data_IF_043384616901
#
_entry.id   IF_043384616901
#
_cell.length_a   1.000
_cell.length_b   1.000
_cell.length_c   1.000
_cell.angle_alpha   90.00
_cell.angle_beta   90.00
_cell.angle_gamma   90.00
#
_symmetry.space_group_name_H-M   'P 1'
#
loop_
_entity.id
_entity.type
_entity.pdbx_description
1 polymer ?
#
# COMPACT_ATOMS: atom_id res chain seq x y z
N UNK A 1 -1.31 32.44 20.03
CA UNK A 1 -1.96 31.14 20.97
C UNK A 1 -1.25 30.05 20.55
N UNK A 2 -0.55 29.32 21.24
CA UNK A 2 0.44 28.57 20.53
C UNK A 2 -0.44 27.10 20.77
N UNK A 3 -0.46 26.34 19.52
CA UNK A 3 -1.40 25.47 19.28
C UNK A 3 -0.62 24.28 20.02
N UNK A 4 -0.10 23.68 20.87
CA UNK A 4 -0.46 22.73 21.39
C UNK A 4 -0.82 21.09 20.79
N UNK A 5 0.46 21.07 20.22
CA UNK A 5 -0.10 19.47 19.50
C UNK A 5 0.23 18.55 20.30
N UNK A 6 -0.52 17.54 21.04
CA UNK A 6 -0.08 16.80 21.75
C UNK A 6 -0.40 15.42 20.77
N UNK A 7 1.25 14.96 20.62
CA UNK A 7 1.78 13.73 19.79
C UNK A 7 1.47 12.44 21.36
N UNK A 8 0.35 12.07 20.93
CA UNK A 8 0.16 11.00 21.43
C UNK A 8 1.29 9.82 21.02
N UNK A 9 2.20 9.87 21.98
CA UNK A 9 3.44 9.11 21.97
C UNK A 9 3.18 7.45 22.10
N UNK A 10 2.46 6.91 20.46
CA UNK A 10 1.65 5.33 20.59
C UNK A 10 3.23 4.59 20.71
N UNK A 11 3.54 4.41 21.94
CA UNK A 11 3.87 2.94 22.58
C UNK A 11 4.25 1.71 21.42
N UNK A 12 5.18 1.07 20.91
CA UNK A 12 5.55 0.15 20.36
C UNK A 12 5.00 0.22 18.72
N UNK A 13 5.49 0.27 17.98
CA UNK A 13 5.19 -0.20 16.34
C UNK A 13 5.60 1.24 15.65
N UNK A 14 6.59 0.99 14.74
CA UNK A 14 7.22 2.08 13.75
C UNK A 14 5.98 2.17 11.98
N UNK A 15 5.01 2.46 12.73
CA UNK A 15 4.27 2.10 11.36
C UNK A 15 4.93 2.59 9.86
N UNK A 16 4.80 1.99 9.10
CA UNK A 16 5.08 2.39 7.58
C UNK A 16 4.18 3.47 7.15
N UNK A 17 2.67 3.73 7.08
CA UNK A 17 1.85 4.68 7.07
C UNK A 17 0.90 4.60 8.00
N UNK A 18 0.28 5.31 8.29
CA UNK A 18 -0.62 5.67 9.68
C UNK A 18 -2.27 6.17 8.46
N UNK A 19 -3.21 4.83 8.76
CA UNK A 19 -4.30 5.52 7.96
C UNK A 19 -5.73 5.13 9.34
N UNK A 20 -6.57 5.80 9.37
CA UNK A 20 -7.53 5.04 9.90
C UNK A 20 -8.19 3.85 8.89
N UNK A 21 -8.44 3.92 7.89
CA UNK A 21 -8.83 3.59 6.76
C UNK A 21 -8.07 2.08 6.11
N UNK A 22 -7.10 2.40 6.43
CA UNK A 22 -6.30 1.01 6.52
C UNK A 22 -6.80 -0.26 7.48
N UNK A 23 -7.37 -0.18 8.23
CA UNK A 23 -8.22 -1.28 8.63
C UNK A 23 -8.96 -2.33 7.84
N UNK A 24 -9.11 -1.76 6.83
CA UNK A 24 -9.49 -2.59 5.54
C UNK A 24 -9.04 -3.48 4.42
N UNK A 25 -8.99 -4.35 4.25
CA UNK A 25 -8.96 -5.02 3.18
C UNK A 25 -7.80 -5.65 3.13
N UNK A 26 -6.08 -4.75 2.73
CA UNK A 26 -4.71 -5.09 2.51
C UNK A 26 -4.20 -3.90 3.32
N UNK A 27 -4.92 -2.92 3.77
CA UNK A 27 -4.43 -1.65 4.17
C UNK A 27 -4.85 -0.47 2.82
N UNK A 28 -4.23 0.59 3.10
CA UNK A 28 -4.37 2.12 2.44
C UNK A 28 -2.90 1.16 1.55
N UNK A 29 -3.31 1.19 -0.04
CA UNK A 29 -2.71 1.34 -1.18
C UNK A 29 -1.85 2.64 -1.47
N UNK A 30 -0.22 1.94 -1.54
CA UNK A 30 0.83 3.27 -1.44
C UNK A 30 0.62 3.89 -3.12
N UNK A 31 0.99 5.02 -2.86
CA UNK A 31 1.10 5.79 -4.43
C UNK A 31 2.39 5.05 -5.13
N UNK A 32 2.42 4.36 -5.89
CA UNK A 32 3.23 3.92 -6.53
C UNK A 32 4.50 4.94 -7.26
N UNK A 33 5.47 4.53 -7.80
CA UNK A 33 6.14 5.29 -8.83
C UNK A 33 7.67 5.86 -7.96
N UNK A 34 8.37 6.33 -9.03
CA UNK A 34 9.95 7.28 -8.48
C UNK A 34 9.37 8.25 -7.95
N UNK A 35 10.52 9.21 -6.67
CA UNK A 35 10.76 10.54 -6.65
C UNK A 35 9.97 11.38 -7.45
N UNK A 36 10.38 11.17 -9.16
CA UNK A 36 10.63 12.27 -10.01
C UNK A 36 8.46 12.26 -10.29
N UNK A 37 8.30 11.09 -10.85
CA UNK A 37 6.97 10.84 -10.73
C UNK A 37 5.75 10.88 -9.88
N UNK A 38 6.19 11.22 -8.63
CA UNK A 38 5.63 11.64 -7.51
C UNK A 38 5.75 13.11 -7.47
N UNK A 39 6.53 13.62 -7.30
CA UNK A 39 7.17 15.21 -8.00
C UNK A 39 6.06 15.91 -8.89
N UNK A 40 5.62 14.86 -9.81
CA UNK A 40 4.75 15.53 -10.85
C UNK A 40 3.47 14.52 -10.92
N UNK A 41 2.97 14.87 -9.47
CA UNK A 41 1.30 14.17 -9.32
C UNK A 41 1.12 12.79 -9.48
N UNK A 42 2.39 12.22 -9.58
CA UNK A 42 2.26 10.32 -10.07
C UNK A 42 1.96 10.21 -11.29
N UNK A 43 2.17 11.04 -12.21
CA UNK A 43 1.67 10.29 -13.58
C UNK A 43 3.11 9.98 -13.85
N UNK A 44 2.77 9.00 -15.50
CA UNK A 44 3.83 8.24 -15.75
C UNK A 44 3.43 7.39 -17.04
N UNK A 45 2.78 7.19 -17.11
CA UNK A 45 1.69 6.38 -18.07
C UNK A 45 2.31 6.31 -19.51
N UNK A 46 2.33 7.57 -19.59
CA UNK A 46 2.85 7.99 -21.40
C UNK A 46 4.12 8.74 -21.21
N UNK A 47 4.61 9.08 -20.13
CA UNK A 47 5.86 9.83 -19.94
C UNK A 47 7.10 8.92 -20.44
N UNK A 48 7.79 9.58 -21.26
CA UNK A 48 9.11 8.91 -21.65
C UNK A 48 9.93 10.39 -21.60
N UNK A 49 10.64 10.25 -20.15
CA UNK A 49 11.70 10.66 -19.75
C UNK A 49 13.09 10.18 -20.02
N UNK A 50 13.80 10.41 -20.72
CA UNK A 50 15.09 9.28 -20.86
C UNK A 50 16.26 9.98 -19.42
N UNK A 51 15.85 10.54 -18.58
CA UNK A 51 16.90 10.53 -17.57
C UNK A 51 16.55 10.18 -16.25
N UNK A 52 14.84 10.18 -16.20
CA UNK A 52 14.40 8.98 -14.90
C UNK A 52 13.80 7.84 -15.30
N UNK A 53 14.05 6.52 -14.58
CA UNK A 53 13.83 5.70 -14.53
C UNK A 53 11.74 5.70 -14.13
N UNK A 54 11.25 5.01 -15.23
CA UNK A 54 9.92 5.37 -15.12
C UNK A 54 9.33 3.53 -14.72
N UNK A 55 9.02 3.54 -13.80
CA UNK A 55 8.10 1.70 -13.31
C UNK A 55 6.17 2.14 -13.52
N UNK A 56 5.95 3.18 -13.95
CA UNK A 56 4.32 2.93 -14.21
C UNK A 56 4.23 2.18 -14.98
N UNK A 57 5.18 2.37 -16.35
CA UNK A 57 4.60 1.82 -17.57
C UNK A 57 6.06 1.05 -17.74
N UNK A 58 5.86 -0.23 -17.80
CA UNK A 58 6.72 -1.22 -18.58
C UNK A 58 7.47 -0.87 -19.95
N UNK A 59 6.79 -0.52 -20.88
CA UNK A 59 6.45 -0.06 -21.61
C UNK A 59 8.08 1.22 -21.76
N UNK A 60 8.07 1.98 -20.70
CA UNK A 60 8.82 3.17 -20.83
C UNK A 60 10.47 2.84 -20.11
N UNK A 61 10.55 1.36 -19.56
CA UNK A 61 11.57 1.24 -19.10
C UNK A 61 12.92 1.35 -20.25
N UNK A 62 12.67 0.88 -21.66
CA UNK A 62 13.43 1.16 -22.96
C UNK A 62 13.87 2.39 -23.29
N UNK A 63 13.12 3.43 -22.79
CA UNK A 63 13.19 4.95 -23.23
C UNK A 63 14.61 5.27 -22.36
N UNK A 64 15.66 5.71 -22.83
CA UNK A 64 16.92 6.44 -22.21
C UNK A 64 17.83 6.51 -23.53
N UNK A 65 18.70 7.51 -22.99
CA UNK A 65 19.55 8.37 -24.07
C UNK A 65 20.36 7.69 -24.39
N UNK A 66 21.13 6.55 -23.10
CA UNK A 66 22.49 5.97 -22.94
C UNK A 66 21.92 4.90 -22.39
N UNK A 67 23.40 4.15 -23.04
CA UNK A 67 23.89 2.49 -22.77
C UNK A 67 23.92 2.23 -20.68
N UNK A 68 23.72 3.26 -20.30
CA UNK A 68 24.28 3.53 -18.68
C UNK A 68 23.14 2.66 -17.96
N UNK A 69 23.63 2.15 -16.61
CA UNK A 69 23.56 2.09 -15.54
C UNK A 69 22.42 2.96 -14.91
N UNK A 70 20.93 2.89 -14.72
CA UNK A 70 20.34 3.80 -13.82
C UNK A 70 20.38 3.31 -12.66
N UNK A 71 19.83 3.35 -11.05
CA UNK A 71 19.61 3.44 -9.95
C UNK A 71 18.40 4.62 -9.45
N UNK A 72 17.69 4.21 -9.12
CA UNK A 72 16.82 5.60 -8.08
C UNK A 72 15.92 4.92 -6.51
N UNK A 73 16.64 5.10 -5.82
CA UNK A 73 16.60 5.31 -4.45
C UNK A 73 15.32 6.30 -3.71
N UNK A 74 14.38 5.77 -3.58
CA UNK A 74 13.13 6.82 -3.01
C UNK A 74 12.76 6.72 -1.21
N UNK A 75 13.11 7.48 -0.80
CA UNK A 75 12.27 7.72 0.77
C UNK A 75 11.05 8.79 0.96
N UNK A 76 10.17 8.59 1.88
CA UNK A 76 9.37 9.35 2.05
C UNK A 76 8.99 10.04 3.72
N UNK A 77 8.60 10.75 3.64
CA UNK A 77 7.44 11.09 5.01
C UNK A 77 6.54 11.74 4.48
N UNK A 78 5.75 11.47 5.35
CA UNK A 78 4.11 11.88 5.53
C UNK A 78 3.66 11.72 6.82
N UNK A 79 3.12 13.33 6.74
CA UNK A 79 2.66 13.80 7.97
C UNK A 79 1.54 14.12 7.62
N UNK A 80 0.04 13.95 8.27
CA UNK A 80 -1.36 13.60 8.55
C UNK A 80 -1.30 13.98 9.63
N UNK A 81 -2.50 15.01 9.43
CA UNK A 81 -3.92 15.49 10.33
C UNK A 81 -5.20 14.75 10.31
N UNK A 82 -5.28 13.94 11.38
CA UNK A 82 -6.73 13.69 11.44
C UNK A 82 -7.65 14.31 12.72
N UNK A 83 -9.02 14.81 11.50
CA UNK A 83 -9.83 15.68 12.98
C UNK A 83 -11.31 15.23 12.28
N UNK A 84 -12.02 15.07 13.64
CA UNK A 84 -13.27 14.59 13.84
C UNK A 84 -13.81 15.55 14.78
N UNK A 85 -14.87 16.33 14.65
CA UNK A 85 -14.87 17.01 15.63
C UNK A 85 -14.17 18.17 15.89
N UNK A 86 -14.21 18.45 17.14
CA UNK A 86 -13.23 18.87 18.30
C UNK A 86 -11.74 18.31 18.46
N UNK A 87 -11.82 16.97 17.93
CA UNK A 87 -10.81 16.05 18.50
C UNK A 87 -9.70 16.17 16.77
N UNK A 88 -8.64 16.05 16.98
CA UNK A 88 -7.33 16.51 16.32
C UNK A 88 -6.34 15.54 17.22
N UNK A 89 -5.70 14.45 16.11
CA UNK A 89 -4.78 13.75 16.01
C UNK A 89 -3.61 14.26 14.90
N UNK A 90 -2.25 14.17 15.13
CA UNK A 90 -1.53 14.26 14.05
C UNK A 90 -0.25 13.03 14.00
N UNK A 91 0.16 12.39 13.10
CA UNK A 91 1.10 11.39 13.07
C UNK A 91 2.28 11.66 11.92
N UNK A 92 3.31 11.32 12.09
CA UNK A 92 4.22 11.26 11.14
C UNK A 92 4.37 9.63 10.95
N UNK A 93 5.41 9.81 9.41
CA UNK A 93 5.26 8.26 9.05
C UNK A 93 6.71 8.63 8.25
N UNK A 94 7.28 7.49 8.26
CA UNK A 94 8.65 7.41 7.42
C UNK A 94 8.81 6.17 6.85
N UNK A 95 9.09 6.24 5.54
CA UNK A 95 8.78 4.78 5.07
C UNK A 95 10.01 4.87 3.38
N UNK A 96 10.21 3.75 3.41
CA UNK A 96 11.04 3.91 1.56
C UNK A 96 9.87 3.89 0.52
N UNK A 97 10.16 4.47 -0.44
CA UNK A 97 9.51 4.91 -1.06
C UNK A 97 9.17 3.43 -2.39
N UNK A 98 10.42 3.71 -2.92
CA UNK A 98 11.20 2.38 -4.01
C UNK A 98 12.40 2.48 -3.68
N UNK A 99 13.23 1.03 -4.70
CA UNK A 99 14.90 0.63 -4.76
C UNK A 99 14.75 -0.14 -5.83
N UNK A 100 14.93 0.66 -6.75
CA UNK A 100 14.70 0.55 -8.45
C UNK A 100 16.22 0.07 -9.17
N UNK A 101 16.66 -0.71 -9.50
CA UNK A 101 17.45 -0.65 -10.88
C UNK A 101 17.44 -0.94 -11.97
N UNK A 102 17.75 0.00 -13.00
CA UNK A 102 17.80 -0.31 -14.69
C UNK A 102 18.77 -0.19 -15.41
N UNK A 103 18.55 -1.34 -15.96
CA UNK A 103 20.29 -2.18 -16.83
C UNK A 103 19.93 -2.00 -18.37
N UNK A 104 20.72 -1.46 -19.22
CA UNK A 104 20.35 -1.59 -20.67
C UNK A 104 20.59 -3.08 -21.08
N UNK A 105 20.08 -3.17 -22.16
CA UNK A 105 20.15 -4.92 -23.21
C UNK A 105 20.90 -4.33 -24.16
N UNK A 106 20.29 -3.59 -24.77
CA UNK A 106 20.96 -3.24 -25.98
C UNK A 106 19.92 -1.79 -26.47
N UNK A 107 20.63 -0.96 -27.24
CA UNK A 107 20.37 0.46 -27.94
C UNK A 107 18.35 0.61 -27.46
N UNK A 108 17.83 -0.55 -27.91
CA UNK A 108 16.02 -0.14 -27.78
C UNK A 108 15.63 -1.04 -27.07
N UNK A 109 16.06 -1.48 -25.75
CA UNK A 109 15.80 -2.56 -24.79
C UNK A 109 16.73 -2.37 -23.69
N UNK A 110 15.60 -2.33 -22.57
CA UNK A 110 16.13 -2.42 -21.21
C UNK A 110 15.61 -3.53 -20.30
N UNK A 111 16.22 -3.98 -18.85
CA UNK A 111 15.82 -4.45 -18.04
C UNK A 111 15.35 -3.78 -16.60
N UNK A 112 14.74 -3.94 -16.03
CA UNK A 112 14.53 -3.08 -14.69
C UNK A 112 14.17 -4.15 -13.47
N UNK A 113 14.50 -3.65 -12.56
CA UNK A 113 14.02 -4.48 -10.97
C UNK A 113 14.08 -3.77 -10.22
N UNK A 114 12.80 -3.56 -9.43
CA UNK A 114 12.24 -2.55 -8.72
C UNK A 114 11.73 -3.51 -7.04
N UNK A 115 11.84 -2.95 -5.82
CA UNK A 115 11.18 -2.90 -4.43
C UNK A 115 10.31 -1.46 -4.39
N UNK A 116 9.14 -1.72 -3.79
CA UNK A 116 8.19 -0.60 -3.10
C UNK A 116 7.41 -1.48 -2.23
N UNK A 117 6.72 -1.16 -1.64
CA UNK A 117 5.67 -0.89 -0.84
C UNK A 117 4.42 -0.65 -1.86
N UNK A 118 3.86 -1.92 -1.53
CA UNK A 118 2.16 -1.84 -2.07
C UNK A 118 1.22 -1.42 -1.36
N UNK A 119 0.98 -1.78 -0.07
CA UNK A 119 -0.14 -1.55 0.77
C UNK A 119 0.78 -1.91 1.95
N UNK A 120 0.20 -0.72 2.98
CA UNK A 120 0.52 -0.43 4.39
C UNK A 120 -0.48 -0.10 5.58
N UNK A 121 -0.88 -1.24 6.58
CA UNK A 121 -1.43 -1.51 7.26
C UNK A 121 -0.98 -0.53 8.66
N UNK A 122 -1.41 0.52 9.13
CA UNK A 122 -1.09 1.16 10.46
C UNK A 122 -2.22 1.89 10.82
N UNK A 123 -3.13 1.75 12.37
CA UNK A 123 -3.99 2.33 13.00
C UNK A 123 -3.86 1.91 14.02
N UNK A 124 -4.30 2.92 14.94
CA UNK A 124 -4.34 2.41 16.37
C UNK A 124 -5.96 3.41 16.80
N UNK A 125 -6.83 2.97 17.56
CA UNK A 125 -7.85 2.98 18.09
C UNK A 125 -8.25 2.63 19.88
N UNK A 126 -8.53 3.50 20.34
CA UNK A 126 -8.73 3.50 21.59
C UNK A 126 -10.32 4.00 22.20
N UNK A 127 -10.82 3.12 22.94
CA UNK A 127 -12.15 3.52 22.91
C UNK A 127 -12.88 2.91 24.78
N UNK A 128 -13.46 3.64 25.46
CA UNK A 128 -13.28 2.86 26.43
C UNK A 128 -15.50 2.69 26.79
N UNK A 129 -15.77 1.22 27.45
CA UNK A 129 -16.87 1.19 27.63
C UNK A 129 -17.67 2.34 28.30
N UNK A 130 -18.81 2.28 27.61
CA UNK A 130 -20.04 3.09 27.89
C UNK A 130 -21.30 2.65 28.45
N UNK A 131 -21.47 1.27 28.80
CA UNK A 131 -22.69 0.71 29.28
C UNK A 131 -22.15 1.01 31.10
N UNK A 132 -23.85 1.87 31.47
CA UNK A 132 -23.57 1.61 33.09
C UNK A 132 -23.64 -0.12 33.66
N UNK A 133 -24.06 -0.52 33.20
CA UNK A 133 -24.64 -1.92 33.77
C UNK A 133 -23.23 -2.41 33.70
N UNK A 134 -22.08 -2.88 32.67
CA UNK A 134 -20.79 -3.00 32.93
C UNK A 134 -19.94 -2.53 33.54
N UNK A 135 -20.27 -1.48 33.61
CA UNK A 135 -19.15 -0.33 34.45
C UNK A 135 -19.57 -0.82 35.91
N UNK A 136 -20.57 -0.86 36.26
CA UNK A 136 -21.16 -1.22 37.54
C UNK A 136 -20.43 -2.69 37.79
N UNK A 137 -20.61 -3.64 37.11
CA UNK A 137 -20.17 -4.53 37.71
C UNK A 137 -18.52 -5.11 37.50
N UNK A 138 -18.18 -4.50 36.50
CA UNK A 138 -16.69 -4.55 35.64
C UNK A 138 -15.23 -3.65 36.32
N UNK A 139 -16.20 -2.66 36.11
CA UNK A 139 -15.76 -1.03 36.95
C UNK A 139 -14.84 -0.75 35.08
N UNK A 140 -14.09 -0.08 34.90
CA UNK A 140 -13.67 0.84 33.21
C UNK A 140 -13.06 -0.52 32.64
N UNK A 141 -13.67 -0.55 31.12
CA UNK A 141 -13.13 -1.35 30.02
C UNK A 141 -12.37 -0.20 29.16
N UNK A 142 -11.34 -0.79 28.57
CA UNK A 142 -10.84 -0.15 27.74
C UNK A 142 -10.50 -0.90 26.64
N UNK A 143 -11.18 -1.03 25.10
CA UNK A 143 -10.81 -1.54 23.82
C UNK A 143 -9.96 -0.84 23.04
N UNK A 144 -8.56 -1.83 23.26
CA UNK A 144 -7.26 -0.62 22.20
C UNK A 144 -7.69 -1.74 21.09
N UNK A 145 -7.68 -1.44 19.78
CA UNK A 145 -7.68 -1.80 18.29
C UNK A 145 -6.72 -1.23 17.66
N UNK A 146 -5.34 -2.20 17.03
CA UNK A 146 -4.58 -1.76 15.93
C UNK A 146 -3.95 -2.80 15.21
N UNK A 147 -3.72 -1.80 14.20
CA UNK A 147 -2.87 -2.81 13.17
C UNK A 147 -1.56 -2.54 12.63
N UNK A 148 -0.78 -3.49 12.23
CA UNK A 148 0.52 -3.16 11.47
C UNK A 148 0.82 -3.98 10.47
N UNK A 149 1.63 -3.59 9.80
CA UNK A 149 2.55 -4.58 8.54
C UNK A 149 2.23 -3.90 7.08
N UNK A 150 2.89 -4.57 6.08
CA UNK A 150 3.08 -4.20 5.02
C UNK A 150 3.05 -5.29 4.00
N UNK A 151 2.20 -5.41 2.57
CA UNK A 151 2.44 -5.61 1.41
C UNK A 151 3.71 -5.19 0.27
N UNK A 152 4.64 -5.84 0.59
CA UNK A 152 5.52 -5.41 -0.17
C UNK A 152 5.57 -6.19 -2.21
N UNK A 153 5.98 -5.49 -3.14
CA UNK A 153 6.15 -6.01 -4.54
C UNK A 153 7.77 -5.54 -4.90
N UNK A 154 7.74 -6.91 -5.16
CA UNK A 154 9.08 -7.15 -5.94
C UNK A 154 8.54 -7.19 -7.67
N UNK A 155 9.83 -6.33 -8.19
CA UNK A 155 8.75 -6.33 -9.79
C UNK A 155 10.24 -6.39 -10.78
N UNK A 156 9.92 -6.67 -11.79
CA UNK A 156 10.93 -7.00 -12.50
C UNK A 156 10.70 -6.83 -14.37
N UNK A 157 11.15 -6.18 -14.57
CA UNK A 157 10.29 -5.04 -15.90
C UNK A 157 11.76 -5.25 -17.49
N UNK A 158 10.58 -5.83 -18.26
CA UNK A 158 11.80 -5.79 -19.52
C UNK A 158 10.88 -5.08 -20.83
N UNK A 159 11.06 -3.87 -21.38
CA UNK A 159 10.60 -3.03 -22.07
C UNK A 159 11.77 -2.91 -23.99
N UNK A 160 10.92 -2.78 -24.70
CA UNK A 160 11.87 -2.90 -26.36
C UNK A 160 10.86 -1.56 -27.32
N UNK A 161 11.74 -0.57 -27.26
CA UNK A 161 11.25 0.56 -28.84
C UNK A 161 11.65 -0.56 -30.37
N UNK A 162 10.39 0.02 -30.73
CA UNK A 162 10.54 -0.75 -32.56
C UNK A 162 10.03 0.95 -32.73
N UNK A 163 10.89 0.94 -34.11
CA UNK A 163 10.71 1.60 -35.46
C UNK A 163 10.76 3.53 -34.11
N UNK A 164 11.81 3.68 -33.26
CA UNK A 164 12.02 4.56 -32.61
C UNK A 164 10.65 5.25 -32.02
N UNK A 165 9.50 4.60 -31.98
CA UNK A 165 8.26 5.35 -32.18
C UNK A 165 7.23 4.33 -31.03
N UNK A 166 6.94 2.91 -31.37
CA UNK A 166 6.46 2.39 -30.46
C UNK A 166 7.87 1.50 -29.31
N UNK A 167 6.70 1.09 -28.40
CA UNK A 167 7.62 0.79 -27.10
C UNK A 167 6.45 -0.15 -26.44
N UNK A 168 6.54 -1.26 -26.19
CA UNK A 168 6.20 -2.77 -25.30
C UNK A 168 7.01 -3.06 -24.53
N UNK A 169 6.59 -3.27 -23.40
CA UNK A 169 6.94 -3.86 -22.24
C UNK A 169 5.75 -4.46 -21.31
N UNK A 170 6.44 -5.77 -20.53
CA UNK A 170 6.06 -6.54 -19.80
C UNK A 170 6.85 -6.24 -18.18
N UNK A 171 6.15 -6.76 -17.40
CA UNK A 171 6.75 -6.64 -15.78
C UNK A 171 5.94 -8.05 -15.31
N UNK A 172 7.05 -8.50 -14.23
CA UNK A 172 5.97 -10.05 -13.45
C UNK A 172 6.21 -9.17 -11.95
N UNK A 173 5.56 -9.07 -11.41
CA UNK A 173 5.26 -8.83 -9.78
C UNK A 173 5.25 -9.74 -8.79
N UNK A 174 6.04 -9.97 -7.67
CA UNK A 174 5.85 -10.89 -6.76
C UNK A 174 5.44 -9.96 -5.33
N UNK A 175 4.55 -10.27 -4.79
CA UNK A 175 3.68 -9.42 -3.74
C UNK A 175 3.88 -10.56 -2.42
N UNK A 176 4.33 -10.17 -1.42
CA UNK A 176 4.38 -10.51 -0.41
C UNK A 176 4.64 -10.14 1.14
N UNK A 177 4.35 -10.55 1.86
CA UNK A 177 4.64 -9.38 3.53
C UNK A 177 3.36 -9.89 4.75
N UNK A 178 3.39 -9.06 5.71
CA UNK A 178 2.79 -9.90 6.80
C UNK A 178 1.73 -8.25 7.05
N UNK A 179 0.15 -9.18 7.46
CA UNK A 179 -0.46 -7.90 8.08
C UNK A 179 -1.31 -8.37 9.21
N UNK A 180 -0.72 -7.76 10.39
CA UNK A 180 -1.05 -8.18 11.67
C UNK A 180 -2.35 -7.00 12.34
N UNK A 181 -3.76 -7.56 12.63
CA UNK A 181 -4.44 -6.85 13.75
C UNK A 181 -4.98 -7.53 14.45
N UNK A 182 -4.64 -6.48 15.77
CA UNK A 182 -5.09 -7.07 17.13
C UNK A 182 -5.87 -6.25 17.45
N UNK A 183 -6.89 -6.94 19.14
CA UNK A 183 -7.71 -6.20 19.78
C UNK A 183 -7.17 -6.42 21.02
N UNK A 184 -6.69 -5.58 21.83
CA UNK A 184 -6.46 -5.46 23.91
C UNK A 184 -8.27 -4.95 24.47
N UNK A 185 -8.45 -5.94 25.27
CA UNK A 185 -9.24 -5.51 25.81
C UNK A 185 -8.94 -5.64 27.60
N UNK A 186 -8.80 -3.98 28.32
CA UNK A 186 -7.93 -3.98 29.15
C UNK A 186 -8.99 -3.81 30.33
N UNK A 187 -8.94 -4.40 31.57
CA UNK A 187 -9.68 -4.16 32.70
C UNK A 187 -9.31 -3.19 33.41
N UNK A 188 -10.12 -2.11 34.46
CA UNK A 188 -9.45 -1.71 35.33
C UNK A 188 -9.65 -2.35 36.70
N UNK A 189 -10.42 -3.00 36.80
CA UNK A 189 -10.42 -4.20 37.57
C UNK A 189 -9.40 -5.36 37.73
N UNK A 190 -8.33 -5.58 38.93
CA UNK A 190 -7.24 -6.70 38.68
C UNK A 190 -8.03 -7.95 38.62
N UNK A 191 -9.25 -8.02 39.73
CA UNK A 191 -9.99 -9.12 39.49
C UNK A 191 -9.99 -9.85 37.96
N UNK A 192 -10.14 -9.42 36.92
CA UNK A 192 -10.85 -9.56 35.66
C UNK A 192 -8.87 -9.64 34.43
N UNK A 193 -9.10 -10.71 34.23
CA UNK A 193 -7.78 -10.64 33.12
C UNK A 193 -7.97 -9.80 31.84
N UNK A 194 -7.08 -9.38 31.34
CA UNK A 194 -7.21 -8.42 29.81
C UNK A 194 -6.87 -9.66 29.02
N UNK A 195 -7.28 -9.32 28.20
CA UNK A 195 -7.71 -10.35 26.66
C UNK A 195 -6.86 -9.99 25.61
N UNK A 196 -6.38 -10.22 25.33
CA UNK A 196 -5.42 -10.00 23.24
C UNK A 196 -5.60 -11.15 22.72
N UNK A 197 -6.76 -10.60 21.69
CA UNK A 197 -6.77 -11.53 20.61
C UNK A 197 -6.45 -10.72 19.19
N UNK A 198 -5.97 -11.90 18.01
CA UNK A 198 -5.28 -10.96 16.77
C UNK A 198 -5.51 -11.66 15.56
N UNK A 199 -5.19 -11.17 14.49
CA UNK A 199 -4.72 -12.50 13.45
C UNK A 199 -3.71 -11.83 12.67
N UNK A 200 -3.27 -12.56 12.22
CA UNK A 200 -1.52 -12.35 11.45
C UNK A 200 -2.23 -13.11 10.45
N UNK A 201 -1.85 -12.31 9.16
CA UNK A 201 -1.61 -13.25 7.61
C UNK A 201 -0.84 -12.68 7.03
N UNK A 202 0.01 -13.97 6.71
CA UNK A 202 0.96 -13.40 5.86
C UNK A 202 0.86 -14.06 4.42
N UNK A 203 1.11 -13.11 3.44
CA UNK A 203 0.52 -13.00 2.05
C UNK A 203 1.63 -13.34 1.15
N UNK A 204 1.37 -14.05 0.08
CA UNK A 204 1.89 -13.96 -1.16
C UNK A 204 0.92 -13.93 -2.50
N UNK A 205 1.93 -13.39 -3.72
CA UNK A 205 0.93 -13.41 -4.68
C UNK A 205 2.04 -13.42 -6.47
N UNK A 206 1.73 -13.62 -7.29
CA UNK A 206 2.40 -13.40 -8.35
C UNK A 206 1.19 -12.40 -9.57
N UNK A 207 1.66 -11.67 -10.09
CA UNK A 207 1.18 -11.22 -11.42
C UNK A 207 1.94 -10.54 -12.44
N UNK A 208 1.40 -10.38 -13.71
CA UNK A 208 1.98 -9.41 -14.67
C UNK A 208 1.15 -8.37 -14.85
N UNK A 209 2.04 -7.26 -15.36
CA UNK A 209 1.76 -5.68 -15.72
C UNK A 209 1.75 -5.77 -17.15
N UNK A 210 1.53 -5.77 -17.90
CA UNK A 210 1.82 -5.45 -19.57
C UNK A 210 1.88 -3.79 -19.80
N UNK A 211 2.62 -3.27 -20.95
CA UNK A 211 2.31 -1.39 -21.29
C UNK A 211 2.93 -1.37 -22.53
N UNK A 212 1.97 -0.64 -22.99
CA UNK A 212 2.25 0.09 -24.19
C UNK A 212 2.22 2.25 -24.54
N UNK A 213 3.76 2.01 -25.09
CA UNK A 213 3.37 3.23 -25.42
C UNK A 213 3.70 3.58 -27.20
N UNK A 214 2.90 4.51 -27.48
CA UNK A 214 3.02 5.26 -28.85
C UNK A 214 3.70 6.88 -28.97
N UNK A 215 4.80 7.25 -29.35
CA UNK A 215 5.33 8.41 -29.62
C UNK A 215 4.84 8.62 -30.83
N UNK A 216 3.99 10.46 -31.07
CA UNK A 216 4.12 10.72 -32.07
C UNK A 216 4.95 12.23 -32.45
N UNK A 217 5.79 12.73 -33.35
CA UNK A 217 6.26 13.61 -32.92
C UNK A 217 5.16 14.75 -34.36
N UNK A 218 4.88 15.50 -33.25
CA UNK A 218 3.63 16.82 -33.77
C UNK A 218 4.44 17.72 -34.83
N UNK A 219 5.83 17.80 -34.25
CA UNK A 219 6.54 19.38 -34.98
C UNK A 219 7.62 19.24 -34.47
N UNK A 220 9.17 20.06 -35.16
CA UNK A 220 10.18 19.73 -34.42
C UNK A 220 10.28 19.96 -32.92
N UNK A 221 9.67 20.53 -32.49
CA UNK A 221 9.73 20.79 -31.21
C UNK A 221 8.49 20.00 -30.15
N UNK A 222 7.60 19.16 -30.72
CA UNK A 222 6.80 19.12 -29.62
C UNK A 222 6.26 17.33 -30.41
N UNK A 223 6.10 16.86 -29.38
CA UNK A 223 5.84 15.65 -29.04
C UNK A 223 5.00 14.95 -28.62
N UNK A 224 3.70 14.23 -28.91
CA UNK A 224 2.63 13.63 -28.20
C UNK A 224 3.07 12.25 -27.93
N UNK A 225 2.56 11.89 -26.41
CA UNK A 225 2.53 10.29 -26.61
C UNK A 225 1.39 9.44 -25.35
N UNK A 226 0.96 8.39 -26.35
CA UNK A 226 -0.22 8.01 -25.50
C UNK A 226 0.93 6.58 -25.37
N UNK A 227 -0.24 6.35 -23.64
CA UNK A 227 0.37 5.38 -23.42
C UNK A 227 -0.77 3.90 -22.60
N UNK A 228 -0.47 2.96 -22.39
CA UNK A 228 -1.19 2.18 -21.95
C UNK A 228 -0.96 1.07 -21.10
N UNK A 229 -1.43 0.84 -19.66
CA UNK A 229 -1.06 -0.28 -18.89
C UNK A 229 -2.00 -1.28 -18.92
N UNK A 230 -1.92 -2.40 -18.33
CA UNK A 230 -2.98 -3.95 -17.71
C UNK A 230 -2.13 -4.68 -16.94
N UNK A 231 -2.43 -4.69 -15.62
CA UNK A 231 -2.30 -5.44 -14.62
C UNK A 231 -2.91 -6.47 -14.11
N UNK A 232 -2.78 -8.01 -14.29
CA UNK A 232 -3.35 -9.43 -14.31
C UNK A 232 -4.49 -9.28 -12.24
N UNK A 233 -4.89 -8.88 -12.11
CA UNK A 233 -5.88 -9.43 -11.22
C UNK A 233 -5.01 -10.50 -10.65
N UNK A 234 -4.60 -11.01 -9.26
CA UNK A 234 -4.53 -11.60 -8.53
C UNK A 234 -4.61 -12.37 -7.38
N UNK A 235 -4.52 -13.37 -7.26
CA UNK A 235 -5.32 -14.16 -5.87
C UNK A 235 -3.79 -13.99 -4.86
N UNK A 236 -4.09 -13.47 -4.04
CA UNK A 236 -2.79 -13.73 -2.65
C UNK A 236 -3.72 -15.52 -1.74
N UNK A 237 -2.07 -15.61 -1.77
CA UNK A 237 -1.67 -17.09 -1.20
C UNK A 237 -1.18 -16.75 0.43
N UNK A 238 -1.27 -18.09 1.37
CA UNK A 238 -0.47 -17.74 2.46
C UNK A 238 -1.49 -18.69 3.96
N UNK A 239 -1.08 -18.08 4.60
CA UNK A 239 -1.42 -18.66 5.77
C UNK A 239 -1.90 -17.45 7.12
N UNK A 240 -3.03 -17.44 7.64
CA UNK A 240 -3.43 -16.52 8.72
C UNK A 240 -3.12 -17.74 10.43
N UNK A 241 -2.73 -16.81 10.91
CA UNK A 241 -2.73 -17.11 12.30
C UNK A 241 -3.71 -16.31 13.35
N UNK A 242 -5.07 -17.11 14.03
CA UNK A 242 -5.18 -16.31 15.16
C UNK A 242 -5.27 -16.68 16.50
N UNK A 243 -4.99 -16.14 17.02
CA UNK A 243 -5.10 -16.04 18.45
C UNK A 243 -5.49 -14.96 19.22
N UNK A 244 -5.46 -15.62 20.61
CA UNK A 244 -6.57 -15.20 21.82
C UNK A 244 -5.40 -15.72 22.68
N UNK A 245 -5.44 -14.45 23.68
CA UNK A 245 -4.54 -15.03 24.84
C UNK A 245 -4.98 -14.14 26.07
N UNK A 246 -4.95 -14.46 27.45
CA UNK A 246 -5.45 -13.90 28.32
C UNK A 246 -3.99 -13.37 29.43
N UNK A 247 -4.11 -12.16 29.77
CA UNK A 247 -3.07 -11.50 30.94
C UNK A 247 -2.94 -11.06 32.33
N UNK A 248 -3.05 -10.71 33.11
CA UNK A 248 -3.39 -10.23 34.29
C UNK A 248 -2.27 -9.40 34.30
N UNK A 249 -3.18 -8.04 34.81
CA UNK A 249 -2.47 -7.01 34.73
C UNK A 249 -1.60 -6.52 35.87
N UNK A 250 -1.42 -6.98 36.85
CA UNK A 250 -0.49 -6.32 37.54
C UNK A 250 0.95 -7.04 37.78
N UNK A 251 1.21 -7.81 36.90
CA UNK A 251 3.06 -8.48 36.92
C UNK A 251 3.44 -8.72 35.49
N UNK A 252 4.69 -8.23 35.21
CA UNK A 252 5.19 -8.40 33.80
C UNK A 252 6.06 -9.62 34.26
N UNK A 253 4.81 -11.17 34.16
CA UNK A 253 5.54 -12.32 33.99
C UNK A 253 5.20 -12.61 32.98
N UNK A 254 6.27 -12.52 31.84
CA UNK A 254 6.00 -13.00 30.31
C UNK A 254 5.74 -14.74 30.66
N UNK A 255 5.67 -15.18 31.63
CA UNK A 255 5.57 -16.85 31.67
C UNK A 255 4.16 -17.36 32.26
N UNK A 256 3.21 -16.81 32.06
CA UNK A 256 1.83 -17.17 32.27
C UNK A 256 0.44 -16.75 31.42
N UNK A 257 0.97 -16.33 30.03
CA UNK A 257 -0.07 -16.04 29.12
C UNK A 257 -0.01 -17.40 28.75
N UNK A 258 -2.10 -17.58 29.20
CA UNK A 258 -2.19 -19.00 28.74
C UNK A 258 -2.76 -18.41 27.84
N UNK A 259 -2.25 -19.32 26.54
CA UNK A 259 -2.68 -19.09 24.86
C UNK A 259 -4.24 -19.55 24.80
N UNK A 260 -5.11 -19.43 24.75
CA UNK A 260 -6.43 -19.64 25.02
C UNK A 260 -6.39 -20.50 23.46
N UNK A 261 -6.25 -20.41 22.03
CA UNK A 261 -6.29 -20.67 20.68
C UNK A 261 -5.09 -20.24 19.59
N UNK A 262 -4.20 -20.76 19.38
CA UNK A 262 -3.07 -20.27 18.38
C UNK A 262 -3.61 -21.57 17.15
N UNK A 263 -4.59 -21.05 16.13
CA UNK A 263 -4.87 -21.70 14.78
C UNK A 263 -4.09 -21.09 13.82
N UNK A 264 -3.35 -22.15 13.21
CA UNK A 264 -2.88 -21.77 11.91
C UNK A 264 -3.42 -22.49 10.68
N UNK A 265 -3.96 -21.46 9.75
CA UNK A 265 -4.50 -22.35 8.64
C UNK A 265 -4.22 -21.41 7.55
N UNK A 266 -4.43 -22.60 6.18
CA UNK A 266 -4.09 -21.57 5.05
C UNK A 266 -5.37 -21.01 5.08
N UNK A 267 -4.92 -19.59 4.17
CA UNK A 267 -6.10 -18.62 3.77
C UNK A 267 -6.84 -19.12 2.75
N UNK A 268 -8.09 -19.86 3.12
CA UNK A 268 -9.19 -20.39 2.39
C UNK A 268 -9.83 -18.87 1.56
N UNK A 269 -10.31 -19.16 0.02
CA UNK A 269 -11.02 -18.37 -0.67
C UNK A 269 -10.25 -16.78 -0.92
N UNK A 270 -8.81 -16.96 -1.12
CA UNK A 270 -7.82 -16.41 -1.42
C UNK A 270 -8.20 -14.14 -1.97
N UNK A 271 -7.89 -13.87 -0.90
CA UNK A 271 -8.04 -12.54 -1.36
C UNK A 271 -7.43 -12.16 -2.58
N UNK A 272 -8.46 -11.18 -3.26
CA UNK A 272 -7.53 -10.97 -4.86
C UNK A 272 -7.49 -9.50 -4.61
N UNK A 273 -6.30 -9.19 -5.50
CA UNK A 273 -5.43 -7.68 -6.06
C UNK A 273 -6.10 -7.79 -6.89
N UNK A 274 -7.29 -6.50 -7.55
CA UNK A 274 -7.88 -6.24 -8.47
C UNK A 274 -6.96 -6.02 -9.63
N UNK A 275 -7.76 -6.48 -10.64
CA UNK A 275 -6.62 -6.07 -12.63
C UNK A 275 -6.99 -4.39 -12.46
N UNK A 276 -5.86 -3.84 -13.00
CA UNK A 276 -5.60 -2.38 -12.90
C UNK A 276 -5.50 -2.06 -14.38
N UNK A 277 -6.63 -1.07 -15.22
CA UNK A 277 -6.06 -0.58 -16.48
C UNK A 277 -5.72 0.42 -16.21
N UNK A 278 -4.67 1.36 -16.55
CA UNK A 278 -3.94 2.47 -17.02
C UNK A 278 -4.25 3.04 -18.18
N UNK A 279 -4.51 4.67 -18.71
CA UNK A 279 -4.79 5.02 -19.78
C UNK A 279 -3.95 6.49 -19.76
N UNK A 280 -2.60 7.16 -20.16
CA UNK A 280 -2.16 8.42 -20.19
C UNK A 280 -2.24 8.75 -21.57
N UNK A 281 -1.84 10.39 -21.20
CA UNK A 281 -1.57 10.92 -22.54
C UNK A 281 -0.38 12.14 -22.01
N UNK A 282 0.57 12.73 -22.72
CA UNK A 282 1.62 13.69 -22.37
C UNK A 282 1.98 14.27 -23.83
N UNK A 283 1.94 15.29 -23.47
CA UNK A 283 2.51 16.32 -24.56
C UNK A 283 3.71 16.86 -23.76
N UNK A 284 4.47 16.47 -24.90
CA UNK A 284 6.17 17.45 -24.69
C UNK A 284 6.39 18.49 -25.80
N UNK A 285 7.04 19.96 -24.66
CA UNK A 285 7.50 20.41 -25.85
C UNK A 285 8.99 20.99 -25.59
N UNK A 286 9.97 20.64 -26.04
CA UNK A 286 11.50 21.14 -26.18
C UNK A 286 12.14 21.04 -25.49
N UNK A 287 11.94 19.84 -24.70
CA UNK A 287 12.98 19.59 -22.88
C UNK A 287 12.24 20.64 -21.78
N UNK A 288 11.36 21.77 -21.80
CA UNK A 288 11.00 22.51 -21.64
C UNK A 288 9.83 22.68 -20.63
N UNK A 289 9.04 21.61 -20.70
CA UNK A 289 7.75 21.83 -20.36
C UNK A 289 7.13 20.10 -20.75
N UNK A 290 6.53 19.55 -19.92
CA UNK A 290 5.69 17.86 -20.14
C UNK A 290 4.34 18.59 -19.42
N UNK A 291 3.36 17.87 -20.14
CA UNK A 291 1.94 17.70 -19.33
C UNK A 291 1.44 16.66 -19.72
N UNK A 292 0.92 15.78 -18.43
CA UNK A 292 0.66 14.42 -18.63
C UNK A 292 -0.63 14.61 -18.33
N UNK A 293 -1.78 13.87 -18.39
CA UNK A 293 -2.79 13.11 -17.81
C UNK A 293 -2.71 11.73 -17.65
N UNK A 294 -3.10 10.97 -16.36
CA UNK A 294 -3.45 9.81 -16.82
C UNK A 294 -4.99 9.08 -15.70
N UNK A 295 -5.34 8.04 -16.46
CA UNK A 295 -6.57 7.38 -15.90
C UNK A 295 -6.33 6.36 -14.97
N UNK A 296 -6.65 5.73 -14.19
CA UNK A 296 -6.25 4.67 -13.67
C UNK A 296 -7.75 4.04 -13.13
N UNK A 297 -7.71 2.87 -13.33
CA UNK A 297 -9.35 2.34 -12.76
C UNK A 297 -8.94 0.25 -11.91
N UNK A 298 -9.63 0.33 -11.17
CA UNK A 298 -9.25 -0.55 -10.61
C UNK A 298 -10.54 -1.48 -10.03
N UNK A 299 -10.74 -2.66 -10.88
CA UNK A 299 -12.01 -3.19 -10.12
C UNK A 299 -12.09 -3.95 -8.97
N UNK A 300 -12.45 -4.00 -7.93
CA UNK A 300 -12.37 -4.43 -6.11
C UNK A 300 -13.53 -5.12 -5.97
N UNK A 301 -14.56 -5.06 -7.01
CA UNK A 301 -15.78 -6.04 -6.65
C UNK A 301 -15.71 -7.60 -6.44
N UNK A 302 -14.32 -7.76 -6.83
CA UNK A 302 -14.30 -9.33 -6.69
C UNK A 302 -13.45 -9.89 -5.87
N UNK A 303 -12.68 -8.63 -5.00
CA UNK A 303 -11.61 -9.06 -3.79
C UNK A 303 -11.78 -9.93 -2.53
N UNK A 304 -13.08 -10.02 -2.53
CA UNK A 304 -13.43 -10.87 -1.48
C UNK A 304 -13.21 -10.54 0.06
N UNK A 305 -12.74 -9.32 0.21
CA UNK A 305 -12.53 -8.74 1.56
C UNK A 305 -13.53 -8.98 2.48
N UNK A 306 -14.96 -8.23 1.80
CA UNK A 306 -16.01 -8.31 2.48
C UNK A 306 -16.42 -9.81 3.55
N UNK A 307 -15.97 -10.50 3.21
CA UNK A 307 -16.39 -12.24 3.20
C UNK A 307 -15.28 -12.86 4.91
N UNK A 308 -14.27 -12.02 4.71
CA UNK A 308 -12.84 -12.54 5.27
C UNK A 308 -12.98 -11.61 6.93
N UNK A 309 -12.55 -12.63 7.91
CA UNK A 309 -12.14 -12.48 9.59
C UNK A 309 -10.65 -12.22 9.04
N UNK A 310 -9.95 -11.35 9.84
CA UNK A 310 -8.72 -10.88 9.36
C UNK A 310 -8.39 -9.24 8.34
N UNK A 311 -9.59 -8.99 7.69
CA UNK A 311 -9.50 -8.27 6.68
C UNK A 311 -10.67 -6.70 7.05
N UNK A 312 -11.48 -6.98 8.00
CA UNK A 312 -12.26 -5.74 8.08
C UNK A 312 -11.93 -5.92 9.82
N UNK A 313 -12.01 -5.07 10.47
CA UNK A 313 -12.13 -4.82 11.91
C UNK A 313 -13.14 -5.39 12.98
N UNK A 314 -13.03 -6.16 14.09
CA UNK A 314 -14.02 -6.85 15.01
C UNK A 314 -14.65 -5.54 14.71
N UNK A 315 -16.10 -5.91 14.76
CA UNK A 315 -17.26 -4.97 14.53
C UNK A 315 -18.47 -5.31 13.59
N UNK A 316 -19.11 -4.49 13.61
CA UNK A 316 -20.33 -4.48 12.80
C UNK A 316 -19.88 -3.62 11.53
N UNK A 317 -18.93 -3.03 11.40
CA UNK A 317 -18.74 -2.23 10.15
C UNK A 317 -19.18 -3.16 8.80
N UNK A 318 -19.85 -2.86 8.49
CA UNK A 318 -20.49 -3.75 6.56
C UNK A 318 -19.57 -2.40 6.02
N UNK A 319 -18.41 -3.28 5.24
CA UNK A 319 -17.80 -1.98 3.83
C UNK A 319 -17.94 -2.93 2.49
N UNK A 320 -18.24 -2.47 1.60
CA UNK A 320 -18.13 -2.88 0.49
C UNK A 320 -17.10 -3.01 -0.41
N UNK A 321 -16.83 -3.44 -0.92
CA UNK A 321 -15.43 -2.90 -2.41
C UNK A 321 -15.87 -2.56 -3.54
N UNK A 322 -15.39 -2.03 -4.10
CA UNK A 322 -16.32 -1.13 -5.43
C UNK A 322 -15.34 -0.76 -6.52
N UNK A 323 -15.69 0.01 -7.51
CA UNK A 323 -14.61 0.20 -8.75
C UNK A 323 -14.14 1.87 -8.45
N UNK A 324 -12.78 1.16 -8.01
CA UNK A 324 -11.24 2.41 -7.69
C UNK A 324 -11.28 3.45 -9.17
N UNK A 325 -11.43 4.63 -9.17
CA UNK A 325 -10.47 5.52 -10.36
C UNK A 325 -10.27 6.61 -10.19
N UNK A 326 -9.05 6.88 -10.61
CA UNK A 326 -8.09 7.60 -10.42
C UNK A 326 -7.87 8.62 -11.59
N UNK A 327 -7.77 9.95 -11.45
CA UNK A 327 -7.26 10.63 -12.37
C UNK A 327 -5.91 11.51 -12.06
N UNK A 328 -5.30 11.63 -12.87
CA UNK A 328 -3.58 12.32 -12.11
C UNK A 328 -2.75 13.42 -13.49
N UNK A 329 -2.75 14.36 -12.84
CA UNK A 329 -2.38 15.25 -13.62
C UNK A 329 -0.93 16.18 -12.87
#
# INVERSE_FOLDING_TARGET
>A
PAVCAYAQTSTTGTYGSFSPYSIYGVGEISKGGTAHSRSMGGVGIASRNRRFINVSNPAAVAVRDTLAFMADFGLYEDNKIYAQGSKRGAENTFNVNNIVMSFPIWRSSAFLVGLSPFSDVGYSFSSKEQSDELLGHVGNITYDSYGEGSLYQLYASAGATFWKRLSVGAEFIYYFGKLDRNSNETFENSTYRSITYGTRLNLHGFTGKFGVQYDQKLSPTMSMTVGATYRLGTNLRGYENHFAYASQSSVVDTLKSMTYTDTLSRVSDAPRIADELGIGISLRGSDRWSVEFNYLRSDWRKSNFESRKGFAATGKANFSSSVSQSFRA
#
